data_IF_750079571537
#
_entry.id   IF_750079571537
#
_cell.length_a   1.000
_cell.length_b   1.000
_cell.length_c   1.000
_cell.angle_alpha   90.00
_cell.angle_beta   90.00
_cell.angle_gamma   90.00
#
_symmetry.space_group_name_H-M   'P 1'
#
loop_
_entity.id
_entity.type
_entity.pdbx_description
1 polymer ?
#
# COMPACT_ATOMS: atom_id res chain seq x y z
N UNK A 1 -7.17 -28.70 -10.10
CA UNK A 1 -7.19 -27.30 -9.77
C UNK A 1 -6.37 -27.27 -8.22
N UNK A 2 -5.52 -26.47 -7.76
CA UNK A 2 -4.79 -26.00 -7.56
C UNK A 2 -5.32 -25.66 -6.18
N UNK A 3 -6.14 -25.92 -4.76
CA UNK A 3 -6.63 -25.66 -3.84
C UNK A 3 -5.49 -24.72 -3.10
N UNK A 4 -5.54 -23.55 -3.15
CA UNK A 4 -4.74 -22.91 -2.04
C UNK A 4 -5.56 -22.53 -0.97
N UNK A 5 -4.40 -23.37 0.74
CA UNK A 5 -4.96 -23.24 1.71
C UNK A 5 -5.23 -21.80 2.44
N UNK A 6 -5.98 -20.39 2.20
CA UNK A 6 -5.69 -19.33 3.24
C UNK A 6 -6.44 -19.67 4.33
N UNK A 7 -7.04 -20.58 4.94
CA UNK A 7 -7.25 -20.78 6.41
C UNK A 7 -5.78 -21.90 7.00
N UNK A 8 -5.08 -21.76 6.07
CA UNK A 8 -3.49 -22.41 7.20
C UNK A 8 -3.39 -21.56 8.41
N UNK A 9 -3.30 -21.36 9.33
CA UNK A 9 -2.33 -21.03 10.37
C UNK A 9 -0.79 -20.97 10.84
N UNK A 10 0.25 -20.15 9.84
CA UNK A 10 1.55 -20.32 10.40
C UNK A 10 1.96 -19.63 11.03
N UNK A 11 2.61 -20.40 11.90
CA UNK A 11 3.37 -19.59 12.67
C UNK A 11 4.58 -18.83 12.67
N UNK A 12 4.67 -17.33 12.35
CA UNK A 12 5.87 -16.33 12.09
C UNK A 12 6.45 -15.74 13.16
N UNK A 13 6.18 -16.26 14.31
CA UNK A 13 7.00 -15.97 15.73
C UNK A 13 8.51 -17.36 15.52
N UNK A 14 9.27 -16.11 15.86
CA UNK A 14 11.02 -16.53 15.81
C UNK A 14 11.50 -16.48 13.99
N UNK A 15 10.62 -15.81 13.10
CA UNK A 15 11.27 -16.23 11.85
C UNK A 15 11.48 -14.61 11.07
N UNK A 16 12.30 -13.57 12.23
CA UNK A 16 12.47 -12.31 11.73
C UNK A 16 11.62 -11.51 11.57
N UNK A 17 9.74 -12.52 11.56
CA UNK A 17 9.28 -11.28 11.12
C UNK A 17 9.02 -9.97 11.46
N UNK A 18 8.72 -8.85 11.24
CA UNK A 18 9.00 -7.55 12.11
C UNK A 18 7.56 -7.37 12.61
N UNK A 19 6.44 -7.60 12.02
CA UNK A 19 4.70 -7.97 12.35
C UNK A 19 5.02 -8.83 13.64
N UNK A 20 5.33 -9.75 13.87
CA UNK A 20 5.44 -10.69 14.84
C UNK A 20 6.42 -11.12 16.13
N UNK A 21 7.83 -10.39 15.33
CA UNK A 21 8.76 -10.96 16.63
C UNK A 21 9.24 -9.05 17.02
N UNK A 22 8.55 -8.10 16.44
CA UNK A 22 9.23 -6.96 16.97
C UNK A 22 8.13 -5.91 17.95
N UNK A 23 7.49 -6.38 18.32
CA UNK A 23 6.34 -6.04 20.05
C UNK A 23 7.18 -5.46 20.96
N UNK A 24 7.64 -5.72 21.53
CA UNK A 24 8.50 -5.65 22.49
C UNK A 24 9.47 -4.52 21.77
N UNK A 25 10.02 -4.58 20.93
CA UNK A 25 11.22 -3.34 20.70
C UNK A 25 10.82 -2.20 20.20
N UNK A 26 9.16 -2.10 19.69
CA UNK A 26 8.07 -1.13 20.04
C UNK A 26 7.08 -0.24 20.41
N UNK A 27 7.89 -1.08 21.42
CA UNK A 27 7.43 -0.93 23.18
C UNK A 27 5.65 -0.80 23.11
N UNK A 28 5.47 -2.06 22.67
CA UNK A 28 4.00 -2.91 22.32
C UNK A 28 4.24 -3.92 23.37
N UNK A 29 2.92 -4.20 23.81
CA UNK A 29 2.91 -5.52 24.93
C UNK A 29 3.43 -6.74 23.81
N UNK A 30 4.01 -7.87 24.33
CA UNK A 30 4.47 -8.81 24.08
C UNK A 30 3.68 -10.15 23.18
N UNK A 31 2.58 -9.74 24.13
CA UNK A 31 1.06 -10.43 23.92
C UNK A 31 -0.16 -10.55 22.80
N UNK A 32 0.66 -9.18 21.94
CA UNK A 32 -0.59 -8.72 20.89
C UNK A 32 -0.78 -9.32 19.90
N UNK A 33 -1.61 -9.50 19.28
CA UNK A 33 -2.28 -9.96 18.12
C UNK A 33 -1.86 -8.72 17.06
N UNK A 34 -0.93 -9.04 16.36
CA UNK A 34 -0.75 -7.86 15.42
C UNK A 34 -1.54 -7.89 14.14
N UNK A 35 -1.98 -6.56 13.62
CA UNK A 35 -2.43 -6.81 12.08
C UNK A 35 -2.04 -5.19 11.80
N UNK A 36 -1.06 -4.77 12.12
CA UNK A 36 -0.84 -3.41 11.27
C UNK A 36 0.09 -3.30 10.33
N UNK A 37 0.98 -4.60 10.01
CA UNK A 37 1.56 -4.26 8.98
C UNK A 37 1.27 -4.72 7.67
N UNK A 38 1.71 -4.01 6.34
CA UNK A 38 0.62 -4.22 5.42
C UNK A 38 1.63 -5.55 4.18
N UNK A 39 1.87 -6.59 5.47
CA UNK A 39 2.06 -7.99 4.88
C UNK A 39 1.08 -8.78 5.04
N UNK A 40 0.96 -10.42 4.18
CA UNK A 40 -0.18 -11.08 4.72
C UNK A 40 0.94 -12.50 5.13
N UNK A 41 -0.33 -13.09 6.27
CA UNK A 41 -0.19 -13.90 6.70
C UNK A 41 -0.25 -15.56 5.78
N UNK A 42 0.00 -15.25 4.60
CA UNK A 42 -0.59 -16.44 3.88
C UNK A 42 0.96 -16.77 3.00
N UNK A 43 0.76 -17.59 2.54
CA UNK A 43 2.37 -18.39 1.56
C UNK A 43 1.89 -18.00 0.38
N UNK A 44 3.30 -17.18 -0.07
CA UNK A 44 3.07 -16.94 -1.68
C UNK A 44 3.23 -18.15 -2.31
N UNK A 45 2.49 -17.97 -3.77
CA UNK A 45 2.40 -19.15 -4.74
C UNK A 45 3.63 -20.26 -4.98
N UNK A 46 2.83 -21.22 -4.49
CA UNK A 46 4.37 -22.49 -4.88
C UNK A 46 5.24 -22.90 -6.02
N UNK A 47 4.47 -21.42 -6.97
CA UNK A 47 5.91 -21.53 -7.92
C UNK A 47 6.69 -20.71 -7.89
N UNK A 48 6.73 -19.23 -6.81
CA UNK A 48 7.86 -18.78 -6.29
C UNK A 48 8.49 -19.86 -5.44
N UNK A 49 8.16 -19.99 -4.97
CA UNK A 49 8.52 -20.92 -3.60
C UNK A 49 9.73 -21.76 -4.13
N UNK A 50 9.23 -22.39 -5.14
CA UNK A 50 9.84 -23.25 -5.96
C UNK A 50 11.27 -22.61 -6.85
N UNK A 51 10.66 -21.97 -7.35
CA UNK A 51 11.97 -20.92 -8.35
C UNK A 51 13.21 -20.43 -7.17
N UNK A 52 12.35 -19.87 -5.90
CA UNK A 52 13.44 -19.63 -4.97
C UNK A 52 13.93 -20.68 -4.50
N UNK A 53 13.92 -22.15 -4.06
CA UNK A 53 14.48 -23.15 -4.03
C UNK A 53 15.52 -23.90 -4.89
N UNK A 54 15.07 -23.60 -6.15
CA UNK A 54 16.00 -23.92 -7.32
C UNK A 54 17.10 -23.12 -7.34
N UNK A 55 16.90 -22.12 -7.39
CA UNK A 55 17.65 -20.45 -7.29
C UNK A 55 18.87 -21.26 -5.70
N UNK A 56 18.26 -21.14 -4.78
CA UNK A 56 19.37 -21.70 -3.95
C UNK A 56 19.86 -22.89 -3.65
N UNK A 57 19.64 -23.81 -4.37
CA UNK A 57 20.12 -24.71 -4.48
C UNK A 57 21.33 -24.83 -5.66
N UNK A 58 21.21 -24.00 -6.55
CA UNK A 58 22.48 -23.15 -7.28
C UNK A 58 23.63 -23.20 -6.51
N UNK A 59 23.24 -22.25 -5.11
CA UNK A 59 24.40 -22.31 -4.80
C UNK A 59 25.26 -20.92 -5.07
N UNK A 60 25.20 -20.03 -6.50
CA UNK A 60 26.21 -18.72 -6.79
C UNK A 60 25.33 -17.88 -6.31
N UNK A 61 25.13 -16.99 -5.55
CA UNK A 61 24.62 -15.37 -5.10
C UNK A 61 25.72 -14.48 -6.01
N UNK A 62 26.10 -14.39 -6.90
CA UNK A 62 27.32 -13.43 -7.68
C UNK A 62 25.66 -12.39 -8.03
N UNK A 63 27.20 -11.16 -8.78
CA UNK A 63 26.06 -10.19 -8.96
C UNK A 63 25.11 -10.65 -10.49
N UNK A 64 23.81 -9.64 -9.77
CA UNK A 64 22.58 -10.17 -10.82
C UNK A 64 22.10 -9.35 -11.65
N UNK A 65 21.44 -9.22 -13.07
CA UNK A 65 20.68 -8.26 -13.62
C UNK A 65 19.43 -9.19 -14.06
N UNK A 66 18.33 -8.79 -14.17
CA UNK A 66 16.99 -9.45 -14.78
C UNK A 66 17.21 -9.79 -16.11
N UNK A 67 16.86 -10.73 -16.66
CA UNK A 67 16.75 -11.44 -17.86
C UNK A 67 15.27 -10.93 -18.92
N UNK A 68 15.47 -10.83 -20.19
CA UNK A 68 14.66 -10.79 -20.92
C UNK A 68 13.19 -11.39 -20.43
N UNK A 69 13.03 -12.56 -19.97
CA UNK A 69 12.06 -13.49 -19.47
C UNK A 69 11.14 -12.55 -18.06
N UNK A 70 12.30 -11.73 -17.49
CA UNK A 70 12.01 -10.92 -16.38
C UNK A 70 10.57 -10.00 -16.55
N UNK A 71 11.21 -9.14 -17.97
CA UNK A 71 10.67 -7.99 -18.37
C UNK A 71 9.29 -8.16 -19.49
N UNK A 72 9.51 -9.55 -20.19
CA UNK A 72 8.07 -10.20 -20.18
C UNK A 72 7.07 -10.33 -19.33
N UNK A 73 7.39 -10.95 -18.24
CA UNK A 73 6.66 -11.44 -17.47
C UNK A 73 5.59 -9.96 -16.85
N UNK A 74 6.98 -8.73 -16.44
CA UNK A 74 6.07 -7.59 -15.83
C UNK A 74 5.17 -7.13 -17.06
N UNK A 75 5.61 -7.16 -18.29
CA UNK A 75 4.72 -6.89 -19.38
C UNK A 75 3.43 -7.15 -19.19
N UNK A 76 3.27 -8.56 -19.77
CA UNK A 76 2.16 -9.50 -19.52
C UNK A 76 1.15 -9.47 -18.52
N UNK A 77 1.84 -9.26 -17.15
CA UNK A 77 1.23 -8.55 -15.67
C UNK A 77 0.25 -7.14 -16.18
N UNK A 78 0.86 -6.39 -16.04
CA UNK A 78 0.24 -4.83 -16.72
C UNK A 78 -0.44 -5.26 -17.88
N UNK A 79 -0.20 -5.58 -18.66
CA UNK A 79 -1.20 -6.01 -20.30
C UNK A 79 -2.19 -6.31 -19.38
N UNK A 80 -2.37 -7.32 -19.10
CA UNK A 80 -3.50 -8.16 -18.59
C UNK A 80 -4.79 -7.73 -17.18
N UNK A 81 -3.72 -6.81 -16.52
CA UNK A 81 -4.34 -6.61 -15.19
C UNK A 81 -4.47 -4.93 -14.90
N UNK A 82 -3.74 -4.42 -15.70
CA UNK A 82 -3.71 -2.56 -15.96
C UNK A 82 -3.81 -1.88 -16.96
N UNK A 83 -4.72 -2.92 -18.13
CA UNK A 83 -4.21 -2.46 -19.71
C UNK A 83 -3.58 -1.33 -20.35
N UNK A 84 -2.04 -1.83 -19.77
CA UNK A 84 -0.83 -1.44 -20.48
C UNK A 84 0.46 -1.75 -20.35
N UNK A 85 1.25 -1.71 -21.68
CA UNK A 85 2.16 -2.77 -21.89
C UNK A 85 3.57 -1.52 -21.07
N UNK A 86 4.58 -2.35 -20.73
CA UNK A 86 5.97 -1.75 -20.22
C UNK A 86 6.97 -2.53 -21.05
N UNK A 87 8.06 -0.81 -21.77
CA UNK A 87 9.35 -1.15 -22.63
C UNK A 87 10.54 -1.39 -21.67
N UNK A 88 11.12 -2.83 -21.85
CA UNK A 88 11.75 -3.12 -20.76
C UNK A 88 12.85 -1.45 -20.44
N UNK A 89 13.49 -1.02 -21.19
CA UNK A 89 14.40 0.24 -21.45
C UNK A 89 13.62 1.07 -21.02
N UNK A 90 12.48 1.20 -20.04
CA UNK A 90 11.73 2.44 -19.51
C UNK A 90 11.65 2.06 -18.44
N UNK A 91 12.50 0.85 -17.68
CA UNK A 91 12.19 0.26 -16.11
C UNK A 91 13.53 0.39 -15.73
N UNK A 92 13.28 0.88 -14.23
CA UNK A 92 14.33 0.75 -13.28
C UNK A 92 13.94 0.30 -12.04
N UNK A 93 14.62 -0.80 -12.06
CA UNK A 93 14.61 -1.48 -10.94
C UNK A 93 14.95 -0.80 -9.19
N UNK A 94 14.26 -1.25 -8.17
CA UNK A 94 14.61 -0.75 -6.81
C UNK A 94 14.60 -1.90 -5.52
N UNK A 95 14.59 -1.55 -4.62
CA UNK A 95 14.57 -2.37 -3.58
C UNK A 95 13.60 -2.43 -3.05
N UNK A 96 12.37 -1.39 -2.84
CA UNK A 96 11.32 -1.59 -2.98
C UNK A 96 10.71 0.47 -3.23
N UNK A 97 9.43 0.27 -3.54
CA UNK A 97 8.59 1.25 -3.56
C UNK A 97 9.03 2.92 -3.36
N UNK A 98 8.99 2.40 -1.85
CA UNK A 98 9.68 3.99 -0.83
C UNK A 98 10.72 4.13 -1.01
N UNK A 99 11.78 4.05 -1.24
CA UNK A 99 13.05 3.79 -2.03
C UNK A 99 13.41 4.39 -3.19
N UNK A 100 12.44 4.10 -4.38
CA UNK A 100 11.98 4.48 -5.72
C UNK A 100 11.51 5.88 -5.26
N UNK A 101 10.16 6.40 -4.64
CA UNK A 101 9.95 7.60 -4.32
C UNK A 101 10.99 9.02 -3.74
N UNK A 102 11.86 7.70 -2.86
CA UNK A 102 12.76 8.99 -1.98
C UNK A 102 14.07 9.60 -3.57
N UNK A 103 14.22 8.71 -3.83
CA UNK A 103 15.22 9.15 -5.17
C UNK A 103 14.54 9.58 -6.55
N UNK A 104 13.12 9.06 -6.35
CA UNK A 104 12.38 10.43 -7.59
C UNK A 104 12.13 11.31 -7.46
N UNK A 105 11.96 12.15 -5.76
CA UNK A 105 12.14 13.18 -5.20
C UNK A 105 13.21 14.00 -5.42
N UNK A 106 14.40 13.47 -5.05
CA UNK A 106 15.55 13.66 -5.27
C UNK A 106 15.93 14.36 -6.64
N UNK A 107 15.61 13.41 -7.44
CA UNK A 107 16.34 13.53 -8.96
C UNK A 107 15.52 14.65 -9.52
N UNK A 108 13.60 15.04 -8.84
CA UNK A 108 12.64 15.44 -9.31
C UNK A 108 13.24 17.44 -8.66
N UNK A 109 13.90 16.90 -8.07
CA UNK A 109 13.54 19.11 -6.80
C UNK A 109 14.99 18.82 -6.05
N UNK A 110 14.94 20.11 -5.97
CA UNK A 110 15.96 21.04 -5.18
C UNK A 110 15.49 20.47 -3.49
N UNK A 111 16.59 20.91 -2.59
CA UNK A 111 16.53 21.09 -1.29
C UNK A 111 15.36 22.38 -1.01
N UNK A 112 14.20 22.12 -0.16
CA UNK A 112 13.59 23.50 0.23
C UNK A 112 12.50 24.09 -1.06
N UNK A 113 12.28 22.95 -2.29
CA UNK A 113 10.93 22.25 -3.19
C UNK A 113 9.77 21.95 -2.64
N UNK A 114 8.78 22.32 -2.69
CA UNK A 114 7.73 21.55 -2.18
C UNK A 114 7.08 20.02 -3.01
N UNK A 115 6.23 19.43 -2.49
CA UNK A 115 5.92 18.00 -3.06
C UNK A 115 4.64 18.09 -2.00
N UNK A 116 3.84 17.66 -2.79
CA UNK A 116 2.41 17.31 -2.31
C UNK A 116 1.94 16.13 -1.74
N UNK A 117 0.96 15.81 -1.21
CA UNK A 117 0.31 14.38 -0.65
C UNK A 117 -0.85 15.01 -0.35
N UNK A 118 -1.98 13.89 -0.44
CA UNK A 118 -3.63 13.99 0.11
C UNK A 118 -3.66 12.98 0.96
N UNK A 119 -3.75 13.79 2.23
CA UNK A 119 -3.90 12.76 3.53
C UNK A 119 -5.52 12.40 3.89
N UNK A 120 -6.22 11.27 4.53
CA UNK A 120 -5.06 10.40 5.17
C UNK A 120 -4.12 9.77 4.12
N UNK A 121 -2.95 9.26 3.93
CA UNK A 121 -1.90 8.27 3.04
C UNK A 121 -0.92 8.02 3.93
N UNK A 122 -0.12 7.24 3.04
CA UNK A 122 0.71 6.13 3.71
C UNK A 122 1.75 6.87 4.44
N UNK A 123 2.17 6.90 5.57
CA UNK A 123 2.99 8.09 6.25
C UNK A 123 4.24 7.80 5.81
N UNK A 124 4.93 7.06 4.80
CA UNK A 124 6.35 6.98 4.37
C UNK A 124 6.55 7.90 3.58
N UNK A 125 4.92 8.80 2.81
CA UNK A 125 5.36 9.81 1.49
C UNK A 125 5.78 11.35 2.35
N UNK A 126 4.99 10.97 3.78
CA UNK A 126 5.71 12.50 4.45
C UNK A 126 7.00 12.47 5.22
N UNK A 127 7.30 10.71 5.56
CA UNK A 127 8.66 10.86 5.98
C UNK A 127 9.94 11.37 4.65
N UNK A 128 9.37 10.38 3.18
CA UNK A 128 10.05 10.94 2.64
C UNK A 128 10.17 12.18 1.92
N UNK A 129 9.16 13.17 2.28
CA UNK A 129 9.84 14.55 1.22
C UNK A 129 10.62 15.10 2.45
N UNK A 130 9.94 15.08 3.94
CA UNK A 130 10.65 15.68 5.30
C UNK A 130 12.04 15.35 5.47
N UNK A 131 12.66 13.88 5.17
CA UNK A 131 13.93 13.84 4.96
C UNK A 131 14.57 13.76 3.63
N UNK A 132 13.98 14.08 2.83
CA UNK A 132 14.91 14.60 1.40
C UNK A 132 15.01 16.30 1.82
N UNK A 133 14.68 16.85 2.70
CA UNK A 133 14.12 18.11 3.20
C UNK A 133 13.94 19.40 2.08
N UNK A 134 12.35 18.30 1.87
CA UNK A 134 11.88 19.02 0.50
C UNK A 134 10.53 19.97 1.70
N UNK A 135 9.51 20.91 1.03
CA UNK A 135 8.20 20.87 2.34
C UNK A 135 7.54 20.20 1.45
N UNK A 136 6.67 19.63 3.10
CA UNK A 136 5.59 18.91 2.50
C UNK A 136 4.72 19.85 2.42
N UNK A 137 3.52 19.72 1.56
CA UNK A 137 2.53 20.32 1.08
C UNK A 137 1.30 19.27 1.09
N UNK A 138 -0.08 19.64 1.91
CA UNK A 138 -0.86 18.68 1.96
C UNK A 138 -1.96 19.01 1.65
N UNK A 139 -3.02 18.81 0.85
CA UNK A 139 -4.09 18.65 0.28
C UNK A 139 -5.00 17.61 1.22
N UNK A 140 -6.07 18.12 1.80
CA UNK A 140 -6.99 16.50 2.82
C UNK A 140 -8.09 16.33 2.08
N UNK A 141 -8.07 14.61 1.92
CA UNK A 141 -9.39 14.02 1.37
C UNK A 141 -10.51 14.72 2.17
N UNK A 142 -11.29 14.84 1.43
CA UNK A 142 -12.64 15.29 2.35
C UNK A 142 -13.17 13.65 2.45
N UNK A 143 -14.17 13.78 3.72
CA UNK A 143 -15.22 12.61 4.35
C UNK A 143 -16.55 12.40 4.01
N UNK A 144 -16.71 12.51 2.85
CA UNK A 144 -18.09 12.96 3.10
C UNK A 144 -18.86 10.98 2.85
N UNK A 145 -19.46 11.19 4.87
CA UNK A 145 -19.88 10.12 5.24
C UNK A 145 -19.53 8.83 5.04
N UNK A 146 -17.89 9.05 5.30
CA UNK A 146 -17.19 7.88 5.11
C UNK A 146 -16.54 7.09 3.50
N UNK A 147 -16.95 8.18 2.80
CA UNK A 147 -16.71 7.99 1.31
C UNK A 147 -16.18 9.18 0.80
N UNK A 148 -14.50 9.15 0.79
CA UNK A 148 -13.39 10.12 0.72
C UNK A 148 -12.81 10.23 -0.71
N UNK A 149 -13.06 11.78 -0.65
CA UNK A 149 -12.93 12.29 -1.98
C UNK A 149 -11.72 13.73 -2.26
N UNK A 150 -11.65 14.46 -3.27
CA UNK A 150 -10.81 14.97 -3.47
C UNK A 150 -11.45 16.59 -3.58
N UNK A 151 -11.17 17.43 -2.47
CA UNK A 151 -10.92 18.90 -2.26
C UNK A 151 -10.70 19.37 -3.87
N UNK A 152 -10.77 19.17 -5.28
CA UNK A 152 -9.93 19.94 -6.27
C UNK A 152 -9.57 21.58 -6.24
N UNK A 153 -10.28 21.98 -5.40
CA UNK A 153 -10.26 23.67 -5.59
C UNK A 153 -8.84 23.96 -4.28
N UNK A 154 -9.40 23.09 -3.38
CA UNK A 154 -8.11 23.20 -2.57
C UNK A 154 -6.74 21.89 -2.77
N UNK A 155 -7.01 21.47 -4.10
CA UNK A 155 -5.47 20.81 -4.27
C UNK A 155 -4.71 21.70 -5.40
N UNK A 156 -5.34 22.53 -5.97
CA UNK A 156 -4.93 23.38 -7.45
C UNK A 156 -4.43 24.85 -6.48
N UNK A 157 -5.61 25.08 -5.36
CA UNK A 157 -4.80 26.25 -5.15
C UNK A 157 -3.34 25.91 -3.67
N UNK A 158 -2.98 24.82 -3.39
CA UNK A 158 -1.87 24.39 -2.63
C UNK A 158 -0.95 23.95 -3.62
N UNK A 159 -1.12 23.69 -4.41
CA UNK A 159 -0.44 23.58 -5.87
C UNK A 159 0.58 25.12 -6.20
N UNK A 160 -0.41 26.16 -6.73
CA UNK A 160 -0.03 27.34 -6.86
C UNK A 160 0.31 28.13 -5.54
N UNK A 161 -0.01 28.10 -4.77
CA UNK A 161 0.35 28.60 -3.40
C UNK A 161 2.01 28.12 -3.02
N UNK A 162 2.26 27.15 -3.19
CA UNK A 162 3.82 26.78 -2.74
C UNK A 162 4.37 26.40 -3.60
N UNK A 163 4.06 26.67 -5.18
CA UNK A 163 4.83 26.53 -6.27
C UNK A 163 5.50 24.97 -6.33
N UNK A 164 4.29 24.06 -5.92
CA UNK A 164 4.41 22.69 -5.84
C UNK A 164 5.49 21.80 -7.36
N UNK A 165 6.08 21.03 -7.07
CA UNK A 165 6.91 20.49 -8.48
C UNK A 165 6.62 19.27 -8.28
N UNK A 166 5.84 17.90 -7.33
CA UNK A 166 5.97 17.01 -7.31
C UNK A 166 4.49 16.26 -6.38
N UNK A 167 3.59 15.83 -7.09
CA UNK A 167 2.51 14.83 -6.38
C UNK A 167 2.78 13.50 -6.16
N UNK A 168 2.98 13.26 -4.92
CA UNK A 168 2.60 11.64 -4.48
C UNK A 168 1.16 10.91 -4.79
N UNK A 169 0.36 10.74 -5.71
CA UNK A 169 -0.44 9.54 -5.66
C UNK A 169 -0.89 8.57 -5.69
N UNK A 170 -1.23 8.07 -4.20
CA UNK A 170 -1.99 6.31 -3.69
C UNK A 170 -2.70 6.21 -4.85
N UNK A 171 -2.47 5.18 -5.41
CA UNK A 171 -3.95 4.37 -6.64
C UNK A 171 -3.98 3.11 -6.39
N UNK A 172 -4.80 2.23 -5.49
CA UNK A 172 -5.63 2.60 -4.83
C UNK A 172 -4.73 3.02 -3.55
N UNK A 173 -5.61 3.94 -2.91
CA UNK A 173 -5.37 4.85 -1.18
C UNK A 173 -5.63 4.62 -0.71
N UNK A 174 -3.85 4.12 0.65
CA UNK A 174 -4.27 3.78 1.84
C UNK A 174 -3.93 4.60 2.85
N UNK A 175 -4.91 4.73 4.12
CA UNK A 175 -5.72 3.90 4.61
C UNK A 175 -6.96 3.78 3.59
N UNK A 176 -7.90 4.70 3.32
CA UNK A 176 -9.24 4.37 3.10
C UNK A 176 -9.97 4.14 2.27
N UNK A 177 -9.04 2.85 1.66
CA UNK A 177 -9.38 2.04 0.49
C UNK A 177 -10.25 2.44 -0.64
N UNK A 178 -9.78 3.68 -1.21
CA UNK A 178 -10.38 4.31 -2.48
C UNK A 178 -9.74 3.84 -4.04
N UNK A 179 -10.39 3.36 -4.39
CA UNK A 179 -9.92 3.12 -5.84
C UNK A 179 -10.59 4.55 -7.29
N UNK A 180 -9.86 5.33 -6.91
CA UNK A 180 -10.23 6.01 -7.67
C UNK A 180 -10.48 5.93 -9.60
N UNK A 181 -11.82 6.95 -9.31
CA UNK A 181 -12.51 6.72 -10.80
C UNK A 181 -11.40 7.35 -11.94
N UNK A 182 -11.58 6.74 -13.57
CA UNK A 182 -11.20 7.52 -14.48
C UNK A 182 -11.15 9.03 -14.00
N UNK A 183 -12.11 9.63 -14.24
CA UNK A 183 -12.42 11.37 -14.33
C UNK A 183 -11.89 12.01 -12.94
N UNK A 184 -11.73 11.57 -11.61
CA UNK A 184 -10.75 11.72 -10.88
C UNK A 184 -9.60 11.90 -11.29
N UNK A 185 -8.99 10.84 -11.73
CA UNK A 185 -7.49 10.92 -11.96
C UNK A 185 -7.30 11.85 -13.53
N UNK A 186 -8.57 11.73 -14.51
CA UNK A 186 -8.66 13.16 -15.59
C UNK A 186 -8.58 14.33 -14.82
N UNK A 187 -9.03 14.62 -14.23
CA UNK A 187 -8.95 15.45 -12.95
C UNK A 187 -7.72 16.37 -12.36
N UNK A 188 -7.28 15.04 -11.70
CA UNK A 188 -5.33 15.11 -11.22
C UNK A 188 -4.55 15.78 -12.20
N UNK A 189 -4.63 14.65 -13.50
CA UNK A 189 -3.72 14.71 -14.69
C UNK A 189 -4.12 16.38 -15.23
N UNK A 190 -5.18 17.01 -15.30
CA UNK A 190 -5.18 18.31 -15.77
C UNK A 190 -4.74 19.29 -15.30
N UNK A 191 -5.14 19.22 -13.61
CA UNK A 191 -4.62 20.27 -12.93
C UNK A 191 -2.99 20.18 -12.83
N UNK A 192 -2.43 18.77 -12.93
CA UNK A 192 -0.76 18.79 -12.79
C UNK A 192 0.26 18.83 -13.79
N UNK A 193 -0.60 18.66 -15.37
CA UNK A 193 0.05 18.99 -16.45
C UNK A 193 -0.32 20.61 -16.69
N UNK A 194 -1.28 21.43 -16.20
CA UNK A 194 -1.66 22.57 -16.23
C UNK A 194 -0.60 23.26 -15.22
N UNK A 195 0.05 23.39 -14.22
CA UNK A 195 1.03 23.79 -13.66
C UNK A 195 2.67 23.16 -13.56
N UNK A 196 3.07 22.41 -14.34
CA UNK A 196 3.82 21.80 -14.56
C UNK A 196 4.66 20.55 -13.43
N UNK A 197 3.50 19.89 -12.44
CA UNK A 197 3.84 19.18 -11.50
C UNK A 197 3.91 17.60 -11.86
N UNK A 198 5.06 17.19 -11.63
CA UNK A 198 5.52 15.58 -11.94
C UNK A 198 4.78 14.95 -10.65
N UNK A 199 4.02 13.86 -11.61
CA UNK A 199 3.48 12.80 -10.68
C UNK A 199 3.95 11.63 -10.68
N UNK A 200 4.02 11.25 -9.58
CA UNK A 200 4.54 9.86 -8.58
C UNK A 200 3.67 9.13 -8.05
N UNK A 201 3.43 7.96 -9.19
CA UNK A 201 1.58 7.35 -8.77
C UNK A 201 2.08 6.11 -8.33
N UNK A 202 1.95 5.88 -7.04
CA UNK A 202 2.29 4.64 -6.41
C UNK A 202 0.90 3.58 -6.72
N UNK A 203 1.12 2.63 -6.93
CA UNK A 203 0.44 1.66 -7.76
C UNK A 203 0.60 0.31 -6.94
N UNK A 204 1.21 0.17 -5.87
CA UNK A 204 1.73 -1.08 -5.65
C UNK A 204 0.58 -1.94 -4.97
N UNK A 205 -0.74 -1.66 -4.85
CA UNK A 205 -2.13 -2.09 -4.38
C UNK A 205 -2.71 -2.42 -5.90
N UNK A 206 -2.56 -1.80 -6.97
CA UNK A 206 -3.59 -2.11 -8.13
C UNK A 206 -4.57 -3.63 -8.33
N UNK A 207 -3.46 -4.50 -7.47
CA UNK A 207 -3.99 -6.09 -7.60
C UNK A 207 -5.13 -6.22 -6.44
N UNK A 208 -4.96 -5.14 -5.74
CA UNK A 208 -6.43 -5.43 -4.77
C UNK A 208 -7.94 -4.84 -5.26
N UNK A 209 -8.52 -4.73 -5.54
CA UNK A 209 -9.81 -4.16 -6.31
C UNK A 209 -10.66 -5.69 -6.00
N UNK A 210 -11.99 -4.56 -5.35
CA UNK A 210 -13.14 -5.45 -4.70
C UNK A 210 -14.05 -5.21 -6.15
N UNK A 211 -14.66 -6.43 -6.40
CA UNK A 211 -15.77 -6.83 -7.55
C UNK A 211 -16.47 -6.13 -7.94
N UNK A 212 -17.08 -4.95 -7.35
CA UNK A 212 -17.68 -3.92 -7.90
C UNK A 212 -17.22 -2.50 -8.65
N UNK A 213 -15.97 -2.59 -7.66
CA UNK A 213 -14.87 -1.47 -8.87
C UNK A 213 -13.74 -1.84 -9.80
N UNK A 214 -13.50 -1.16 -10.61
CA UNK A 214 -12.43 -1.23 -11.94
C UNK A 214 -10.83 -0.28 -11.23
N UNK A 215 -10.15 -0.82 -11.09
CA UNK A 215 -8.55 0.04 -11.36
C UNK A 215 -8.57 0.89 -12.53
N UNK A 216 -7.93 1.96 -12.23
CA UNK A 216 -7.47 2.73 -13.82
C UNK A 216 -6.19 3.15 -13.44
N UNK A 217 -5.38 2.45 -14.11
CA UNK A 217 -3.92 2.76 -14.25
C UNK A 217 -3.35 4.56 -14.49
N UNK A 218 -2.73 5.32 -13.70
CA UNK A 218 -2.41 6.50 -14.46
C UNK A 218 -1.75 6.50 -15.68
N UNK A 219 -0.99 5.33 -15.87
CA UNK A 219 -0.18 5.23 -17.50
C UNK A 219 -1.10 5.00 -18.62
N UNK A 220 -2.50 4.85 -18.15
CA UNK A 220 -3.85 4.53 -18.89
C UNK A 220 -4.53 5.89 -19.73
N UNK A 221 -4.08 7.20 -19.02
CA UNK A 221 -4.81 8.49 -19.14
C UNK A 221 -4.15 9.24 -20.60
N UNK A 222 -3.52 8.71 -20.93
CA UNK A 222 -2.90 9.73 -22.27
C UNK A 222 -1.31 9.56 -22.10
N UNK A 223 -0.42 9.60 -23.40
CA UNK A 223 0.95 9.69 -23.53
C UNK A 223 1.63 10.94 -22.49
N UNK A 224 0.81 12.25 -22.86
CA UNK A 224 1.14 13.44 -22.23
C UNK A 224 1.31 13.11 -20.64
N UNK A 225 0.14 12.61 -19.70
CA UNK A 225 -0.04 11.83 -18.60
C UNK A 225 1.17 10.78 -17.91
N UNK A 226 1.85 9.95 -18.97
CA UNK A 226 2.83 8.98 -18.90
C UNK A 226 4.10 9.40 -19.11
N UNK A 227 4.25 10.43 -19.70
CA UNK A 227 5.31 11.65 -20.52
C UNK A 227 5.73 12.25 -19.18
N UNK A 228 4.58 12.72 -17.81
CA UNK A 228 4.27 13.51 -16.90
C UNK A 228 4.84 12.89 -15.31
N UNK A 229 4.81 11.51 -15.73
CA UNK A 229 5.02 10.18 -14.46
C UNK A 229 6.09 9.42 -14.08
N UNK A 230 6.17 8.94 -12.88
CA UNK A 230 6.75 8.15 -12.92
C UNK A 230 5.36 6.75 -11.77
N UNK A 231 5.50 5.69 -12.82
CA UNK A 231 4.68 4.56 -12.17
C UNK A 231 4.88 3.93 -11.35
N UNK A 232 5.07 3.45 -10.22
CA UNK A 232 5.46 2.46 -9.06
C UNK A 232 4.75 1.37 -9.25
N UNK A 233 5.25 -0.33 -9.28
CA UNK A 233 4.80 -1.51 -9.13
C UNK A 233 5.68 -2.45 -9.04
N UNK A 234 5.17 -3.36 -8.05
CA UNK A 234 5.70 -4.14 -7.30
C UNK A 234 4.82 -5.40 -6.68
N UNK A 235 5.25 -6.35 -6.83
CA UNK A 235 4.28 -7.95 -6.29
C UNK A 235 4.74 -8.05 -5.52
N UNK A 236 5.30 -6.68 -4.21
CA UNK A 236 5.24 -7.55 -3.02
C UNK A 236 4.55 -7.31 -2.08
N UNK A 237 3.35 -6.60 -2.74
CA UNK A 237 2.07 -6.27 -1.69
C UNK A 237 1.08 -7.80 -2.34
N UNK A 238 0.77 -7.59 -3.43
CA UNK A 238 0.13 -8.96 -4.46
C UNK A 238 0.74 -9.90 -3.98
N UNK A 239 2.01 -10.38 -3.96
CA UNK A 239 2.11 -11.57 -3.38
C UNK A 239 2.94 -12.35 -2.44
N UNK A 240 2.83 -10.78 -1.29
CA UNK A 240 3.53 -11.08 0.35
C UNK A 240 4.90 -11.49 -0.09
N UNK A 241 5.69 -10.65 -0.93
CA UNK A 241 7.22 -10.59 -1.23
C UNK A 241 7.93 -9.55 -0.68
N UNK A 242 7.80 -8.89 0.21
CA UNK A 242 8.24 -7.47 0.75
C UNK A 242 9.28 -7.90 1.11
N UNK A 243 9.88 -8.84 1.90
CA UNK A 243 11.16 -9.19 2.31
C UNK A 243 11.86 -9.65 1.03
N UNK A 244 11.67 -9.58 -0.08
CA UNK A 244 12.83 -9.96 -1.05
C UNK A 244 13.18 -8.38 -1.94
N UNK A 245 12.53 -7.39 -1.56
CA UNK A 245 12.91 -6.10 -2.09
C UNK A 245 13.17 -6.26 -3.35
N UNK A 246 12.35 -5.88 -4.19
CA UNK A 246 11.88 -6.04 -5.49
C UNK A 246 10.68 -4.90 -5.83
N UNK A 247 11.09 -3.74 -6.86
CA UNK A 247 9.79 -2.66 -7.08
C UNK A 247 10.48 -2.14 -8.59
N UNK A 248 9.30 -1.98 -9.91
CA UNK A 248 9.69 -1.29 -10.97
C UNK A 248 9.21 0.33 -10.57
N UNK A 249 10.06 0.79 -10.98
CA UNK A 249 9.37 2.37 -11.94
C UNK A 249 9.51 2.73 -13.17
N UNK A 250 8.56 2.50 -13.77
CA UNK A 250 8.29 3.05 -15.42
C UNK A 250 7.94 4.10 -15.41
N UNK A 251 9.08 4.55 -16.60
CA UNK A 251 9.36 5.92 -16.50
C UNK A 251 9.30 6.00 -18.19
N UNK A 252 8.37 6.96 -18.89
CA UNK A 252 8.82 7.10 -20.58
C UNK A 252 9.63 8.12 -20.93
N UNK A 253 9.84 9.08 -20.08
CA UNK A 253 10.42 10.08 -19.91
C UNK A 253 11.71 10.24 -20.12
N UNK A 254 12.31 10.81 -21.22
CA UNK A 254 13.77 10.52 -21.00
C UNK A 254 14.59 11.22 -19.88
N UNK A 255 14.28 12.12 -19.71
CA UNK A 255 14.75 13.53 -18.94
C UNK A 255 14.73 13.16 -17.17
N UNK A 256 13.67 12.53 -17.00
CA UNK A 256 13.11 11.95 -15.81
C UNK A 256 13.64 10.35 -15.15
N UNK A 257 14.00 9.91 -16.32
CA UNK A 257 14.19 9.09 -16.33
C UNK A 257 15.54 8.29 -15.51
N UNK A 258 16.45 9.42 -16.52
CA UNK A 258 18.27 9.36 -16.55
C UNK A 258 18.20 10.35 -14.92
N UNK A 259 17.34 11.01 -14.65
CA UNK A 259 17.73 11.67 -13.05
C UNK A 259 17.69 10.74 -12.07
N UNK A 260 16.85 9.94 -12.44
CA UNK A 260 16.10 8.94 -11.12
C UNK A 260 17.05 8.04 -11.00
N UNK A 261 17.64 7.70 -12.00
CA UNK A 261 18.94 6.71 -12.55
C UNK A 261 20.08 6.75 -12.30
N UNK A 262 20.34 8.47 -12.18
CA UNK A 262 21.08 9.02 -11.56
C UNK A 262 21.45 8.92 -9.75
N UNK A 263 20.31 9.77 -9.34
CA UNK A 263 19.83 9.82 -8.25
C UNK A 263 20.24 8.66 -7.14
N UNK A 264 19.53 6.93 -7.82
CA UNK A 264 19.66 5.85 -7.64
C UNK A 264 20.91 4.93 -6.81
N UNK A 265 21.85 5.24 -8.15
CA UNK A 265 23.42 5.14 -8.65
C UNK A 265 23.87 6.00 -7.42
N UNK A 266 23.94 7.03 -7.42
CA UNK A 266 24.49 8.27 -6.26
C UNK A 266 23.76 7.88 -5.13
N UNK A 267 23.02 7.22 -4.28
CA UNK A 267 22.78 6.25 -3.20
C UNK A 267 23.36 4.93 -3.45
N UNK A 268 24.08 4.83 -3.81
CA UNK A 268 25.19 3.62 -3.63
C UNK A 268 24.30 2.00 -4.20
N UNK A 269 23.34 2.54 -4.79
CA UNK A 269 22.09 0.70 -5.31
C UNK A 269 22.69 1.16 -7.05
N UNK A 270 23.10 -0.39 -7.01
CA UNK A 270 23.43 -0.59 -8.35
C UNK A 270 22.75 -2.02 -9.20
N UNK A 271 22.60 -2.87 -8.31
CA UNK A 271 22.05 -4.59 -8.40
C UNK A 271 21.08 -5.24 -7.88
N UNK A 272 19.99 -5.45 -8.57
CA UNK A 272 19.34 -6.31 -7.80
C UNK A 272 19.21 -7.66 -6.49
N UNK A 273 18.76 -7.53 -5.83
CA UNK A 273 18.60 -8.92 -5.24
C UNK A 273 18.23 -9.82 -5.99
N UNK A 274 19.09 -10.82 -6.52
CA UNK A 274 18.75 -12.18 -7.32
C UNK A 274 17.35 -12.80 -6.69
N UNK A 275 17.13 -12.92 -5.50
CA UNK A 275 15.79 -13.52 -5.18
C UNK A 275 14.69 -12.59 -4.96
N UNK A 276 14.85 -11.84 -5.06
CA UNK A 276 13.87 -10.57 -5.71
C UNK A 276 13.62 -10.60 -7.59
N UNK A 277 14.42 -10.91 -8.13
CA UNK A 277 14.43 -10.78 -9.70
C UNK A 277 13.88 -12.29 -9.73
N UNK A 278 14.23 -13.54 -9.53
CA UNK A 278 13.21 -14.38 -9.77
C UNK A 278 12.00 -14.79 -9.38
N UNK A 279 11.26 -13.88 -8.08
CA UNK A 279 10.53 -14.39 -7.61
C UNK A 279 9.39 -13.66 -8.28
N UNK A 280 10.34 -12.63 -8.50
CA UNK A 280 8.74 -11.72 -9.13
C UNK A 280 8.12 -12.07 -10.82
N UNK A 281 9.97 -12.86 -11.35
CA UNK A 281 9.35 -12.96 -12.57
C UNK A 281 8.04 -14.67 -12.46
N UNK A 282 8.50 -15.10 -11.66
CA UNK A 282 7.62 -16.42 -11.20
C UNK A 282 6.28 -15.82 -10.84
N UNK A 283 6.53 -15.10 -9.90
CA UNK A 283 4.94 -14.19 -9.18
C UNK A 283 3.47 -14.09 -10.20
N UNK A 284 4.50 -13.19 -11.42
CA UNK A 284 4.21 -12.43 -12.48
C UNK A 284 3.37 -13.39 -13.85
N UNK A 285 4.59 -14.71 -13.55
CA UNK A 285 4.15 -15.50 -15.08
C UNK A 285 3.10 -16.64 -14.23
N UNK A 286 3.05 -17.10 -13.44
CA UNK A 286 2.53 -18.03 -12.93
C UNK A 286 1.37 -18.08 -11.49
N UNK A 287 0.95 -16.34 -11.19
CA UNK A 287 0.57 -15.98 -9.91
C UNK A 287 -0.90 -15.93 -9.92
N UNK A 288 -1.67 -15.95 -11.08
CA UNK A 288 -2.94 -15.39 -11.55
C UNK A 288 -4.26 -16.36 -10.66
N UNK A 289 -3.84 -17.38 -10.48
CA UNK A 289 -4.54 -18.63 -10.62
C UNK A 289 -4.80 -18.55 -8.47
N UNK A 290 -3.56 -18.12 -7.94
CA UNK A 290 -3.18 -17.57 -6.47
C UNK A 290 -3.89 -16.08 -6.21
N UNK A 291 -3.32 -15.11 -7.08
CA UNK A 291 -4.07 -14.22 -7.04
C UNK A 291 -5.52 -13.68 -7.34
N UNK A 292 -6.18 -14.20 -7.90
CA UNK A 292 -7.95 -14.39 -8.05
C UNK A 292 -8.47 -15.34 -6.75
N UNK A 293 -8.20 -16.41 -6.23
CA UNK A 293 -8.39 -17.28 -4.85
C UNK A 293 -8.10 -16.15 -3.88
N UNK A 294 -6.94 -15.25 -3.73
CA UNK A 294 -7.17 -14.60 -2.98
C UNK A 294 -7.77 -13.42 -2.58
N UNK A 295 -8.30 -12.97 -3.72
CA UNK A 295 -9.49 -11.12 -3.65
C UNK A 295 -10.41 -12.45 -3.31
N UNK A 296 -10.50 -13.36 -3.95
CA UNK A 296 -12.11 -13.88 -2.88
C UNK A 296 -12.32 -14.31 -1.58
N UNK A 297 -10.94 -14.56 -0.92
CA UNK A 297 -10.68 -14.99 0.22
C UNK A 297 -10.70 -13.62 0.88
N UNK A 298 -10.47 -12.55 0.68
CA UNK A 298 -10.23 -11.35 1.18
C UNK A 298 -11.81 -10.18 1.41
N UNK A 299 -12.71 -10.82 0.12
CA UNK A 299 -13.89 -10.48 -0.11
C UNK A 299 -15.19 -11.19 0.89
N UNK A 300 -14.40 -12.74 1.13
CA UNK A 300 -14.92 -13.38 2.31
C UNK A 300 -14.91 -12.32 3.88
N UNK A 301 -13.70 -11.96 3.93
CA UNK A 301 -12.96 -11.67 5.58
C UNK A 301 -13.68 -10.37 5.64
N UNK A 302 -13.71 -9.41 4.25
CA UNK A 302 -14.20 -8.08 4.38
C UNK A 302 -16.00 -8.09 4.60
N UNK A 303 -16.69 -9.36 4.27
CA UNK A 303 -17.85 -9.03 4.44
C UNK A 303 -18.09 -10.01 5.98
N UNK A 304 -17.42 -10.58 6.68
CA UNK A 304 -17.68 -11.08 8.00
C UNK A 304 -17.37 -9.77 8.62
N UNK A 305 -16.33 -9.05 8.24
CA UNK A 305 -16.03 -7.65 8.98
C UNK A 305 -17.21 -7.17 9.02
N UNK A 306 -17.86 -6.88 7.95
CA UNK A 306 -18.99 -6.14 7.88
C UNK A 306 -20.33 -6.33 8.69
N UNK A 307 -20.58 -7.48 8.72
CA UNK A 307 -21.50 -7.70 9.84
C UNK A 307 -21.56 -8.40 11.07
N UNK A 308 -19.66 -8.24 11.32
CA UNK A 308 -19.73 -8.49 12.83
C UNK A 308 -19.85 -6.99 13.31
N UNK A 309 -19.43 -5.66 12.41
CA UNK A 309 -19.46 -4.09 12.37
C UNK A 309 -20.61 -4.39 12.68
N UNK A 310 -21.64 -4.27 11.80
CA UNK A 310 -23.05 -4.40 12.03
C UNK A 310 -23.78 -4.57 12.71
N UNK A 311 -23.52 -5.88 14.07
CA UNK A 311 -24.25 -6.43 14.76
C UNK A 311 -23.57 -6.19 16.07
N UNK A 312 -22.52 -6.16 16.06
CA UNK A 312 -21.89 -6.25 17.29
C UNK A 312 -20.96 -4.65 18.07
N UNK A 313 -20.66 -4.04 16.64
CA UNK A 313 -19.87 -2.63 17.38
C UNK A 313 -20.77 -1.43 16.66
N UNK A 314 -22.31 -1.13 17.18
CA UNK A 314 -23.03 -0.07 16.21
C UNK A 314 -22.43 1.08 15.92
N UNK A 315 -21.29 1.41 17.08
CA UNK A 315 -20.48 2.37 17.11
C UNK A 315 -19.18 2.95 16.52
N UNK A 316 -18.91 1.82 16.05
CA UNK A 316 -17.60 1.74 15.01
C UNK A 316 -18.04 1.65 13.87
N UNK A 317 -17.72 2.86 13.09
CA UNK A 317 -17.64 2.45 11.55
C UNK A 317 -16.77 2.24 10.66
N UNK A 318 -16.92 0.99 9.51
CA UNK A 318 -16.20 0.60 8.68
C UNK A 318 -16.28 1.72 7.47
N UNK A 319 -15.17 2.36 7.15
CA UNK A 319 -15.04 2.98 5.91
C UNK A 319 -15.01 2.06 5.08
N UNK A 320 -16.07 1.98 3.92
CA UNK A 320 -16.09 0.87 2.90
C UNK A 320 -14.78 0.81 1.97
N UNK A 321 -14.05 -0.01 2.26
CA UNK A 321 -13.05 -0.18 0.63
C UNK A 321 -13.67 -0.92 -0.27
N UNK A 322 -13.05 -0.26 -1.48
CA UNK A 322 -13.09 -0.25 -2.20
C UNK A 322 -12.07 -1.52 -3.20
N UNK A 323 -10.95 -1.10 -2.66
CA UNK A 323 -9.42 -2.13 -2.82
C UNK A 323 -8.62 -1.79 -1.29
N UNK A 324 -7.90 -2.91 -1.46
CA UNK A 324 -6.15 -2.83 -0.65
C UNK A 324 -7.20 -4.08 0.31
N UNK A 325 -6.43 -4.61 1.30
CA UNK A 325 -6.42 -5.67 2.50
C UNK A 325 -6.28 -4.76 3.30
N UNK A 326 -6.66 -3.60 3.46
CA UNK A 326 -6.17 -2.54 4.84
C UNK A 326 -7.58 -1.83 5.21
N UNK A 327 -7.89 -2.07 5.92
CA UNK A 327 -9.25 -1.23 6.25
C UNK A 327 -9.19 -0.49 7.20
N UNK A 328 -10.39 0.63 7.14
CA UNK A 328 -10.16 1.71 7.85
C UNK A 328 -11.20 2.55 8.60
N UNK A 329 -11.57 1.88 9.97
CA UNK A 329 -12.10 2.03 11.22
C UNK A 329 -12.23 3.33 11.66
N UNK A 330 -13.28 3.79 11.58
CA UNK A 330 -14.15 5.00 12.71
C UNK A 330 -14.55 4.77 13.98
N UNK A 331 -13.77 5.10 15.03
CA UNK A 331 -14.14 5.38 16.29
C UNK A 331 -14.70 6.31 17.09
N UNK A 332 -14.91 7.84 16.17
CA UNK A 332 -15.28 8.85 16.51
C UNK A 332 -16.31 9.05 17.67
N UNK A 333 -17.35 8.10 17.17
CA UNK A 333 -18.59 8.18 17.97
C UNK A 333 -18.53 7.09 19.37
N UNK A 334 -17.55 6.69 19.63
CA UNK A 334 -17.48 6.31 21.00
C UNK A 334 -17.44 7.44 21.90
N UNK A 335 -17.05 8.76 21.72
CA UNK A 335 -16.83 9.87 22.33
C UNK A 335 -15.88 10.09 23.28
N UNK A 336 -14.61 9.52 23.42
CA UNK A 336 -13.54 9.12 24.20
C UNK A 336 -12.58 9.51 23.49
N UNK A 337 -11.07 9.47 23.85
CA UNK A 337 -10.31 10.38 23.36
C UNK A 337 -9.58 9.34 22.56
N UNK A 338 -8.57 10.13 21.52
CA UNK A 338 -8.03 9.23 20.64
C UNK A 338 -6.88 8.35 21.77
N UNK A 339 -6.51 8.92 22.51
CA UNK A 339 -5.56 7.93 23.86
C UNK A 339 -6.21 7.04 23.90
N UNK A 340 -7.54 6.86 24.18
CA UNK A 340 -7.85 6.31 25.24
C UNK A 340 -8.29 4.85 24.32
N UNK A 341 -8.61 5.21 23.03
CA UNK A 341 -8.87 4.54 21.72
C UNK A 341 -7.99 3.31 22.08
N UNK A 342 -6.83 3.64 21.54
CA UNK A 342 -5.91 3.25 21.32
C UNK A 342 -4.97 2.40 22.67
N UNK A 343 -5.49 3.11 24.11
CA UNK A 343 -4.90 2.05 25.38
C UNK A 343 -5.88 1.15 25.60
N UNK A 344 -7.40 1.56 24.83
CA UNK A 344 -8.16 -0.17 24.77
C UNK A 344 -7.65 -0.89 23.64
N UNK A 345 -7.11 -0.54 22.55
CA UNK A 345 -6.97 -1.77 21.57
C UNK A 345 -5.94 -2.32 22.20
N UNK A 346 -4.65 -1.54 22.47
CA UNK A 346 -3.52 -2.29 22.72
C UNK A 346 -3.44 -3.24 23.92
N UNK A 347 -3.56 -2.45 25.31
CA UNK A 347 -3.44 -2.80 26.26
C UNK A 347 -4.38 -3.66 26.94
N UNK A 348 -5.88 -3.97 26.63
CA UNK A 348 -7.09 -4.62 27.00
C UNK A 348 -7.56 -5.36 25.72
N UNK A 349 -7.54 -4.94 24.33
CA UNK A 349 -7.78 -6.07 23.61
C UNK A 349 -7.01 -6.95 22.79
N UNK A 350 -5.32 -6.47 23.31
CA UNK A 350 -4.20 -7.02 23.02
C UNK A 350 -3.95 -7.15 21.47
N UNK A 351 -4.81 -5.93 20.72
CA UNK A 351 -4.37 -5.99 19.47
C UNK A 351 -3.57 -4.80 18.76
N UNK A 352 -2.58 -4.92 17.96
CA UNK A 352 -1.33 -3.90 17.22
C UNK A 352 -2.02 -3.28 15.91
N UNK A 353 -2.62 -2.50 15.95
CA UNK A 353 -3.18 -2.43 14.45
C UNK A 353 -2.11 -0.55 14.65
N UNK A 354 -2.38 0.06 13.09
CA UNK A 354 -2.02 1.43 13.09
C UNK A 354 -3.02 1.96 13.51
N UNK A 355 -2.71 3.36 14.27
CA UNK A 355 -3.31 4.52 14.91
C UNK A 355 -3.38 5.37 13.86
N UNK A 356 -4.44 6.02 13.60
CA UNK A 356 -4.75 6.85 12.60
C UNK A 356 -3.84 8.12 12.10
N UNK A 357 -3.50 8.38 13.21
CA UNK A 357 -2.98 9.85 13.26
C UNK A 357 -1.52 9.68 12.23
N UNK A 358 -0.83 8.77 12.46
CA UNK A 358 0.15 8.47 11.58
C UNK A 358 0.01 8.72 10.02
N UNK A 359 -1.15 8.52 9.38
CA UNK A 359 -1.61 8.60 8.53
C UNK A 359 -2.28 10.31 7.97
N UNK A 360 -1.58 11.27 9.03
CA UNK A 360 -2.22 12.47 8.83
C UNK A 360 -3.30 13.01 10.27
N UNK A 361 -3.07 14.14 10.49
CA UNK A 361 -3.71 14.48 11.73
C UNK A 361 -5.39 14.11 11.27
N UNK A 362 -5.80 14.44 10.33
CA UNK A 362 -7.21 14.03 10.18
C UNK A 362 -7.59 12.65 10.09
N UNK A 363 -6.89 11.98 10.62
CA UNK A 363 -6.65 10.58 10.76
C UNK A 363 -7.36 9.89 12.21
N UNK A 364 -7.28 11.16 12.88
CA UNK A 364 -7.46 11.14 14.27
C UNK A 364 -9.07 10.04 14.53
N UNK A 365 -8.82 9.22 15.37
CA UNK A 365 -10.20 8.65 15.67
C UNK A 365 -10.38 7.39 15.12
N UNK A 366 -9.19 7.16 13.86
CA UNK A 366 -9.11 6.34 13.25
C UNK A 366 -8.09 4.73 13.61
N UNK A 367 -8.55 3.68 13.16
CA UNK A 367 -7.40 2.81 12.83
C UNK A 367 -7.53 1.88 11.65
N UNK A 368 -6.11 1.99 11.66
CA UNK A 368 -6.05 0.54 10.32
C UNK A 368 -5.82 -0.88 10.22
N UNK A 369 -6.67 -1.84 10.21
CA UNK A 369 -6.43 -3.23 9.88
C UNK A 369 -6.40 -3.81 9.09
N UNK A 370 -5.26 -4.93 9.00
CA UNK A 370 -4.96 -6.04 7.56
C UNK A 370 -6.09 -6.75 7.86
N UNK A 371 -6.67 -6.98 6.98
CA UNK A 371 -7.43 -8.29 6.47
C UNK A 371 -7.23 -9.21 5.90
N UNK A 372 -5.62 -9.46 5.50
CA UNK A 372 -5.06 -10.81 4.83
C UNK A 372 -4.34 -11.33 5.80
N UNK A 373 -5.21 -12.29 6.67
CA UNK A 373 -4.90 -13.11 7.67
C UNK A 373 -6.30 -14.42 7.54
N UNK A 374 -5.64 -15.55 8.07
CA UNK A 374 -6.49 -16.56 8.23
C UNK A 374 -7.77 -15.69 8.97
N UNK A 375 -9.29 -16.51 8.58
CA UNK A 375 -10.50 -15.96 9.05
C UNK A 375 -10.33 -16.36 10.32
N UNK A 376 -10.22 -17.12 11.11
CA UNK A 376 -9.66 -17.46 11.93
C UNK A 376 -9.44 -16.81 13.28
N UNK A 377 -8.04 -15.93 13.08
CA UNK A 377 -7.22 -15.14 13.42
C UNK A 377 -8.29 -13.57 13.06
N UNK A 378 -8.83 -13.14 12.28
CA UNK A 378 -9.81 -12.04 11.78
C UNK A 378 -10.92 -12.06 13.53
N UNK A 379 -11.52 -13.81 13.54
CA UNK A 379 -12.47 -13.39 14.23
C UNK A 379 -11.90 -13.34 15.65
N UNK A 380 -11.05 -13.77 15.81
CA UNK A 380 -10.34 -13.58 17.27
C UNK A 380 -10.01 -12.42 17.02
N UNK A 381 -9.39 -11.45 16.66
CA UNK A 381 -9.28 -9.94 16.47
C UNK A 381 -10.18 -9.22 16.98
N UNK A 382 -11.47 -9.55 16.18
CA UNK A 382 -12.51 -8.17 15.96
C UNK A 382 -13.61 -8.65 17.72
N UNK A 383 -14.07 -10.17 18.20
CA UNK A 383 -14.04 -10.55 19.37
C UNK A 383 -13.13 -9.90 20.52
N UNK A 384 -11.71 -9.94 20.43
CA UNK A 384 -10.98 -9.30 21.78
C UNK A 384 -11.58 -7.90 21.75
N UNK A 385 -11.52 -7.34 20.39
CA UNK A 385 -11.99 -6.02 20.51
C UNK A 385 -13.35 -5.56 20.93
N UNK A 386 -14.37 -6.09 20.57
CA UNK A 386 -15.54 -6.34 21.06
C UNK A 386 -15.84 -6.29 22.28
N UNK A 387 -14.70 -7.59 23.01
CA UNK A 387 -14.78 -7.42 24.28
C UNK A 387 -14.29 -6.34 25.23
N UNK A 388 -13.03 -5.80 24.91
CA UNK A 388 -12.24 -4.79 25.54
C UNK A 388 -13.41 -3.20 25.41
N UNK A 389 -14.42 -2.93 24.39
CA UNK A 389 -14.97 -2.63 24.08
C UNK A 389 -16.08 -2.31 24.93
N UNK A 390 -16.79 -3.54 24.87
CA UNK A 390 -17.87 -4.19 26.30
C UNK A 390 -17.69 -3.31 27.54
N UNK A 391 -16.29 -4.48 27.92
CA UNK A 391 -15.57 -4.06 29.27
C UNK A 391 -15.99 -2.45 29.79
N UNK A 392 -15.18 -1.52 28.74
CA UNK A 392 -15.38 -0.06 29.25
C UNK A 392 -16.79 0.08 28.82
N UNK A 393 -17.68 0.02 28.80
CA UNK A 393 -19.41 0.62 28.21
C UNK A 393 -19.40 1.28 27.29
N UNK A 394 -18.53 0.71 26.17
CA UNK A 394 -18.51 1.29 25.03
C UNK A 394 -19.33 1.11 23.94
N UNK A 395 -19.89 -0.33 24.05
CA UNK A 395 -20.96 -0.73 23.33
C UNK A 395 -22.03 -0.54 23.63
N UNK A 396 -23.14 0.59 23.35
CA UNK A 396 -24.40 0.55 23.46
C UNK A 396 -25.21 0.39 22.08
N UNK A 397 -26.65 0.13 22.11
CA UNK A 397 -27.57 -0.15 20.68
C UNK A 397 -28.41 1.97 20.49
N UNK A 398 -28.31 2.09 19.90
CA UNK A 398 -28.78 3.40 20.37
C UNK A 398 -30.57 2.93 19.86
N UNK A 399 -31.10 2.90 20.44
CA UNK A 399 -32.54 2.34 20.75
C UNK A 399 -33.95 3.43 19.73
#
# INVERSE_FOLDING_TARGET
MTNYNFDEIIDRRNTNSLKWDYAKRRGKPEDVLPLWVADMDFRTPIEVINAIKDKASHGIFGYSEPLDSYFEALNSWTSRHYNYSVDERKVLLVPGIVFGIYQSIKALTNEGDSVLISQPVYYPFKESILDTKRNLVVSNLVNNNGHYEFDFNDFENKIIQNNVKVYILCNPHNPVGRVWTRDELLKIKEITLKHNVIVISDEIHADFIYSNYKFTSYATLGEDALNNSIICISPSKTFNLAGLQNGNLYIINNEIRRGVRKSIRDAGYSQSNIMGIISTEAAYKYGDSWHKELIKYLENNLSFVREFIKDKLPNVKLIEPEGTYLIWLDFSKLGISDNKINDIIINVAKLWLDEGNIFGEIGKYFERINIATPLSILKDALERLYNALNEEGLVWRLF
#
